data_IF_141462273953
#
_entry.id   IF_141462273953
#
_cell.length_a   1.000
_cell.length_b   1.000
_cell.length_c   1.000
_cell.angle_alpha   90.00
_cell.angle_beta   90.00
_cell.angle_gamma   90.00
#
_symmetry.space_group_name_H-M   'P 1'
#
loop_
_entity.id
_entity.type
_entity.pdbx_description
1 polymer ?
#
# COMPACT_ATOMS: atom_id res chain seq x y z
N UNK A 1 0.00 -18.26 -21.77
CA UNK A 1 0.51 -18.45 -20.29
C UNK A 1 -0.43 -19.81 -19.85
N UNK A 2 -0.33 -20.04 -19.28
CA UNK A 2 -1.21 -21.32 -18.76
C UNK A 2 -1.24 -21.53 -17.15
N UNK A 3 -1.80 -20.37 -15.93
CA UNK A 3 -1.34 -20.95 -14.60
C UNK A 3 -2.07 -21.55 -14.54
N UNK A 4 -1.24 -22.62 -13.03
CA UNK A 4 -1.84 -23.49 -12.48
C UNK A 4 -1.51 -23.66 -10.97
N UNK A 5 -2.91 -24.20 -10.07
CA UNK A 5 -2.80 -23.44 -8.75
C UNK A 5 -2.92 -24.83 -8.06
N UNK A 6 -2.16 -24.69 -7.46
CA UNK A 6 -2.67 -25.98 -6.35
C UNK A 6 -3.41 -25.78 -5.17
N UNK A 7 -4.44 -26.74 -4.75
CA UNK A 7 -5.16 -25.86 -4.05
C UNK A 7 -4.94 -26.72 -2.38
N UNK A 8 -3.91 -27.54 -2.61
CA UNK A 8 -3.19 -28.09 -1.54
C UNK A 8 -2.24 -26.98 -0.62
N UNK A 9 -1.66 -26.64 -1.56
CA UNK A 9 -0.39 -26.09 -1.01
C UNK A 9 -0.77 -24.45 -1.10
N UNK A 10 -1.59 -24.05 -1.98
CA UNK A 10 -1.88 -22.77 -2.57
C UNK A 10 -0.38 -22.34 -3.02
N UNK A 11 0.06 -22.88 -4.14
CA UNK A 11 1.47 -22.74 -4.73
C UNK A 11 1.01 -22.42 -6.16
N UNK A 12 1.70 -21.59 -6.82
CA UNK A 12 1.64 -21.05 -8.28
C UNK A 12 2.23 -21.87 -8.82
N UNK A 13 2.08 -22.27 -10.26
CA UNK A 13 2.94 -22.99 -11.37
C UNK A 13 2.43 -22.28 -12.44
N UNK A 14 3.34 -21.60 -13.84
CA UNK A 14 3.54 -20.89 -15.01
C UNK A 14 3.89 -21.91 -15.63
N UNK A 15 3.09 -22.22 -16.55
CA UNK A 15 3.53 -23.22 -18.12
C UNK A 15 3.56 -22.13 -19.07
N UNK A 16 4.14 -22.24 -19.86
CA UNK A 16 4.58 -21.31 -21.62
C UNK A 16 3.98 -22.40 -22.57
N UNK A 17 3.46 -22.27 -23.32
CA UNK A 17 2.89 -22.90 -24.57
C UNK A 17 3.13 -22.61 -25.89
N UNK A 18 3.54 -23.39 -26.60
CA UNK A 18 3.33 -22.49 -28.11
C UNK A 18 1.77 -22.91 -28.66
N UNK A 19 1.25 -21.94 -29.65
CA UNK A 19 -0.15 -21.99 -30.31
C UNK A 19 -0.49 -23.56 -30.22
N UNK A 20 0.31 -24.62 -30.35
CA UNK A 20 -0.41 -25.96 -30.15
C UNK A 20 -0.40 -26.44 -29.33
N UNK A 21 -0.67 -26.15 -28.21
CA UNK A 21 -0.30 -26.29 -26.64
C UNK A 21 1.67 -27.29 -26.20
N UNK A 22 1.83 -27.37 -26.57
CA UNK A 22 3.45 -27.83 -26.25
C UNK A 22 4.20 -26.88 -25.20
N UNK A 23 4.12 -27.63 -23.92
CA UNK A 23 4.90 -26.76 -23.14
C UNK A 23 6.52 -26.33 -23.67
N UNK A 24 6.69 -25.43 -23.40
CA UNK A 24 8.37 -25.04 -24.28
C UNK A 24 8.79 -24.48 -22.72
N UNK A 25 8.13 -23.64 -21.80
CA UNK A 25 8.86 -23.37 -20.50
C UNK A 25 7.73 -23.99 -18.77
N UNK A 26 8.35 -24.00 -17.82
CA UNK A 26 7.61 -23.87 -16.71
C UNK A 26 8.25 -23.36 -15.51
N UNK A 27 7.84 -22.88 -14.91
CA UNK A 27 8.20 -22.26 -13.47
C UNK A 27 7.60 -22.25 -12.37
N UNK A 28 7.72 -22.61 -11.05
CA UNK A 28 7.08 -22.54 -9.69
C UNK A 28 7.95 -21.17 -8.70
N UNK A 29 8.97 -20.80 -9.96
CA UNK A 29 9.76 -19.85 -8.65
C UNK A 29 9.07 -18.46 -8.67
N UNK A 30 8.20 -18.47 -8.05
CA UNK A 30 7.67 -17.15 -7.83
C UNK A 30 7.30 -16.31 -6.81
N UNK A 31 7.80 -15.13 -6.18
CA UNK A 31 7.58 -14.54 -5.00
C UNK A 31 6.58 -14.69 -3.82
N UNK A 32 5.31 -15.25 -4.84
CA UNK A 32 4.23 -15.76 -4.24
C UNK A 32 4.35 -17.44 -3.91
N UNK A 33 5.39 -17.78 -4.31
CA UNK A 33 5.69 -19.03 -3.33
C UNK A 33 6.13 -19.21 -2.12
N UNK A 34 6.83 -18.15 -2.22
CA UNK A 34 8.44 -17.82 -1.45
C UNK A 34 7.91 -16.93 -0.11
N UNK A 35 6.57 -16.58 0.30
CA UNK A 35 6.21 -15.75 1.55
C UNK A 35 6.52 -16.29 2.79
N UNK A 36 6.46 -17.00 2.89
CA UNK A 36 6.18 -17.70 4.26
C UNK A 36 7.35 -18.76 4.29
N UNK A 37 8.54 -18.61 4.60
CA UNK A 37 9.87 -19.03 4.32
C UNK A 37 9.84 -20.45 5.22
N UNK A 38 10.23 -21.54 4.21
CA UNK A 38 10.59 -22.61 5.38
C UNK A 38 9.31 -24.07 5.19
N UNK A 39 7.89 -23.07 4.73
CA UNK A 39 6.42 -23.83 4.70
C UNK A 39 6.13 -24.03 3.43
N UNK A 40 5.50 -24.82 2.99
CA UNK A 40 5.23 -25.35 1.59
C UNK A 40 4.13 -25.33 1.64
N UNK A 41 3.04 -24.68 1.91
CA UNK A 41 1.99 -23.95 2.40
C UNK A 41 2.11 -22.71 2.29
N UNK A 42 1.37 -22.17 1.38
CA UNK A 42 1.70 -20.22 0.93
C UNK A 42 0.21 -19.64 0.84
N UNK A 43 0.90 -18.33 1.47
CA UNK A 43 -0.61 -17.56 1.29
C UNK A 43 -1.42 -17.47 -0.15
N UNK A 44 -1.00 -17.57 -1.23
CA UNK A 44 -1.45 -17.29 -2.48
C UNK A 44 -2.92 -17.86 -2.52
N UNK A 45 -3.94 -16.85 -3.07
CA UNK A 45 -5.40 -16.89 -3.17
C UNK A 45 -5.50 -17.17 -4.74
N UNK A 46 -4.82 -17.15 -5.71
CA UNK A 46 -4.71 -16.75 -7.14
C UNK A 46 -4.34 -15.74 -7.97
N UNK A 47 -4.16 -15.76 -9.33
CA UNK A 47 -3.57 -14.36 -9.62
C UNK A 47 -4.23 -13.23 -9.69
N UNK A 48 -3.97 -11.83 -9.83
CA UNK A 48 -4.78 -10.70 -9.98
C UNK A 48 -4.24 -9.98 -10.86
N UNK A 49 -3.42 -9.91 -11.24
CA UNK A 49 -2.99 -9.25 -12.57
C UNK A 49 -1.90 -9.88 -13.21
N UNK A 50 -1.93 -9.95 -14.40
CA UNK A 50 -0.49 -10.18 -15.12
C UNK A 50 -0.47 -9.14 -16.57
N UNK A 51 1.17 -8.79 -16.63
CA UNK A 51 1.02 -8.09 -17.86
C UNK A 51 2.46 -8.68 -18.63
N UNK A 52 2.59 -8.74 -20.04
CA UNK A 52 3.28 -9.07 -20.79
C UNK A 52 4.08 -7.93 -21.81
N UNK A 53 5.28 -7.56 -21.89
CA UNK A 53 5.88 -5.82 -21.94
C UNK A 53 7.44 -6.07 -21.75
N UNK A 54 8.05 -5.82 -22.51
CA UNK A 54 9.34 -5.19 -21.89
C UNK A 54 9.10 -4.35 -20.92
N UNK A 55 9.70 -4.51 -20.54
CA UNK A 55 10.43 -3.88 -18.89
C UNK A 55 11.40 -3.76 -18.51
N UNK A 56 12.61 -4.24 -19.48
CA UNK A 56 14.27 -4.07 -19.28
C UNK A 56 14.86 -3.31 -20.44
N UNK A 57 14.19 -3.36 -21.21
CA UNK A 57 14.88 -2.68 -22.47
C UNK A 57 15.56 -4.03 -23.50
N UNK A 58 15.53 -4.93 -23.18
CA UNK A 58 15.85 -6.12 -24.17
C UNK A 58 15.64 -6.26 -25.45
N UNK A 59 14.75 -5.67 -25.32
CA UNK A 59 13.41 -6.03 -26.94
C UNK A 59 12.41 -7.74 -26.67
N UNK A 60 12.46 -7.96 -25.44
CA UNK A 60 11.72 -9.36 -25.17
C UNK A 60 10.94 -9.06 -24.14
N UNK A 61 9.76 -9.79 -24.23
CA UNK A 61 8.82 -9.72 -23.49
C UNK A 61 9.20 -10.80 -22.06
N UNK A 62 9.13 -9.42 -21.30
CA UNK A 62 8.81 -9.72 -19.99
C UNK A 62 7.21 -10.28 -19.18
N UNK A 63 7.56 -10.67 -18.06
CA UNK A 63 5.80 -10.93 -17.56
C UNK A 63 5.63 -10.28 -16.09
N UNK A 64 5.29 -9.53 -16.15
CA UNK A 64 4.77 -8.94 -14.79
C UNK A 64 3.54 -9.45 -14.34
N UNK A 65 3.62 -10.01 -12.88
CA UNK A 65 2.61 -10.98 -12.22
C UNK A 65 2.28 -10.13 -10.95
N UNK A 66 0.69 -9.90 -10.86
CA UNK A 66 0.47 -9.70 -8.98
C UNK A 66 -0.34 -10.63 -8.84
N UNK A 67 0.16 -11.73 -7.69
CA UNK A 67 -1.28 -12.46 -7.29
C UNK A 67 -1.73 -11.55 -5.92
N UNK A 68 -2.65 -12.36 -5.72
CA UNK A 68 -3.93 -12.27 -3.94
C UNK A 68 -2.99 -13.00 -3.39
N UNK A 69 -2.48 -12.71 -2.02
CA UNK A 69 -2.16 -13.84 -1.07
C UNK A 69 -3.26 -13.30 0.37
N UNK A 70 -3.78 -13.85 0.99
CA UNK A 70 -4.40 -13.89 2.51
C UNK A 70 -3.74 -14.68 3.20
N UNK A 71 -4.00 -13.61 4.64
CA UNK A 71 -2.57 -13.84 5.57
C UNK A 71 -3.97 -14.78 6.54
N UNK A 72 -2.54 -15.88 7.06
CA UNK A 72 -3.34 -17.15 7.79
C UNK A 72 -3.24 -16.64 8.81
N UNK A 73 -2.56 -16.20 9.47
CA UNK A 73 -2.19 -15.73 11.08
C UNK A 73 -1.86 -14.21 11.33
N UNK A 74 -1.70 -14.26 12.75
CA UNK A 74 -1.45 -12.82 13.15
C UNK A 74 -2.77 -11.74 12.96
N UNK A 75 -2.11 -10.59 13.16
CA UNK A 75 -3.33 -9.26 13.16
C UNK A 75 -3.90 -9.06 12.22
N UNK A 76 -3.35 -9.64 11.00
CA UNK A 76 -3.70 -9.19 9.90
C UNK A 76 -4.57 -10.50 9.31
N UNK A 77 -4.60 -11.68 10.29
CA UNK A 77 -5.55 -12.85 9.55
C UNK A 77 -6.58 -12.60 8.86
N UNK A 78 -6.65 -13.22 8.10
CA UNK A 78 -8.15 -13.04 6.92
C UNK A 78 -7.80 -11.76 6.00
N UNK A 79 -7.10 -11.22 5.93
CA UNK A 79 -6.87 -10.09 5.52
C UNK A 79 -6.32 -10.31 4.13
N UNK A 80 -6.65 -10.00 2.84
CA UNK A 80 -6.09 -10.07 1.73
C UNK A 80 -5.37 -8.81 1.55
N UNK A 81 -4.32 -9.36 0.57
CA UNK A 81 -3.16 -8.43 0.58
C UNK A 81 -2.41 -9.08 -1.02
N UNK A 82 -1.51 -7.64 -1.92
CA UNK A 82 -1.36 -8.19 -3.00
C UNK A 82 0.08 -8.55 -3.00
N UNK A 83 0.96 -9.45 -3.99
CA UNK A 83 2.52 -9.85 -3.93
C UNK A 83 2.59 -9.82 -5.65
N UNK A 84 3.80 -8.57 -6.08
CA UNK A 84 3.97 -8.42 -7.63
C UNK A 84 5.24 -9.25 -7.33
N UNK A 85 5.72 -9.24 -8.63
CA UNK A 85 6.86 -10.43 -9.61
C UNK A 85 7.26 -9.86 -10.85
N UNK A 86 8.45 -10.32 -11.30
CA UNK A 86 8.87 -9.53 -12.71
C UNK A 86 9.69 -11.09 -13.14
N UNK A 87 9.21 -11.57 -13.80
CA UNK A 87 10.03 -12.84 -14.63
C UNK A 87 10.73 -11.78 -16.03
N UNK A 88 11.79 -11.97 -15.77
CA UNK A 88 12.69 -11.41 -16.96
C UNK A 88 12.96 -12.67 -18.12
N UNK A 89 12.56 -12.32 -19.43
CA UNK A 89 12.84 -13.46 -20.78
C UNK A 89 14.43 -13.33 -20.35
N UNK A 90 14.96 -14.70 -20.73
CA UNK A 90 16.25 -14.90 -21.09
C UNK A 90 16.74 -14.49 -22.44
N UNK A 91 18.23 -14.02 -22.46
CA UNK A 91 18.37 -13.99 -23.53
C UNK A 91 18.33 -14.77 -25.01
N UNK A 92 18.89 -15.97 -24.92
CA UNK A 92 18.23 -17.45 -25.73
C UNK A 92 16.90 -17.10 -25.98
N UNK A 93 16.00 -16.80 -25.00
CA UNK A 93 14.41 -16.67 -25.32
C UNK A 93 13.90 -18.16 -24.97
N UNK A 94 14.31 -19.02 -24.48
CA UNK A 94 14.36 -20.33 -23.88
C UNK A 94 13.51 -20.40 -22.68
N UNK A 95 14.16 -19.35 -21.84
CA UNK A 95 13.04 -19.39 -20.65
C UNK A 95 13.14 -18.04 -20.04
N UNK A 96 12.91 -17.94 -18.55
CA UNK A 96 12.80 -16.73 -17.60
C UNK A 96 13.52 -16.88 -16.70
N UNK A 97 13.63 -16.04 -15.73
CA UNK A 97 14.76 -15.89 -14.64
C UNK A 97 13.89 -14.56 -13.46
N UNK A 98 13.89 -14.53 -12.09
CA UNK A 98 13.57 -13.70 -11.34
C UNK A 98 14.84 -12.55 -11.03
N UNK A 99 14.63 -11.80 -10.12
CA UNK A 99 15.42 -10.83 -9.96
C UNK A 99 14.92 -10.72 -8.76
N UNK A 100 15.38 -11.21 -7.60
CA UNK A 100 14.73 -11.24 -5.82
C UNK A 100 14.80 -9.72 -5.41
N UNK A 101 15.30 -8.88 -5.65
CA UNK A 101 16.09 -7.31 -5.14
C UNK A 101 14.93 -6.63 -6.29
N UNK A 102 14.33 -6.87 -7.01
CA UNK A 102 13.16 -5.99 -7.89
C UNK A 102 12.23 -6.69 -6.82
N UNK A 103 11.89 -7.87 -6.79
CA UNK A 103 10.61 -8.57 -6.09
C UNK A 103 10.39 -8.01 -4.70
N UNK A 104 11.39 -7.73 -4.19
CA UNK A 104 12.25 -7.13 -2.33
C UNK A 104 11.26 -5.88 -2.57
N UNK A 105 11.64 -5.11 -3.73
CA UNK A 105 11.64 -3.54 -3.60
C UNK A 105 10.23 -3.43 -4.20
N UNK A 106 9.60 -4.22 -4.85
CA UNK A 106 7.99 -4.12 -5.49
C UNK A 106 7.41 -3.94 -4.64
N UNK A 107 7.73 -5.38 -3.18
CA UNK A 107 6.58 -5.62 -2.20
C UNK A 107 6.80 -4.76 -0.94
N UNK A 108 7.94 -4.29 -0.59
CA UNK A 108 8.48 -3.74 0.55
C UNK A 108 7.32 -1.96 0.50
N UNK A 109 7.75 -1.44 -1.15
CA UNK A 109 7.63 -0.15 -1.29
C UNK A 109 5.93 0.03 -1.46
N UNK A 110 5.38 -1.09 -1.50
CA UNK A 110 3.81 -0.81 -2.28
C UNK A 110 3.92 -0.79 -3.74
N UNK A 111 4.60 -0.62 -4.46
CA UNK A 111 4.68 -0.68 -5.72
C UNK A 111 3.70 -2.12 -6.11
N UNK A 112 3.34 -3.47 -5.81
CA UNK A 112 2.80 -4.48 -6.06
C UNK A 112 1.49 -3.95 -6.55
N UNK A 113 0.90 -2.76 -6.34
CA UNK A 113 -0.74 -2.02 -6.81
C UNK A 113 -1.11 -2.35 -7.87
N UNK A 114 -0.54 -2.21 -8.72
CA UNK A 114 -0.72 -2.17 -10.22
C UNK A 114 0.36 -2.72 -10.96
N UNK A 115 0.22 -3.47 -12.13
CA UNK A 115 1.28 -3.99 -13.22
C UNK A 115 2.12 -2.65 -13.94
N UNK A 116 1.09 -1.39 -13.94
CA UNK A 116 2.02 -0.19 -14.55
C UNK A 116 2.67 0.76 -13.10
N UNK A 117 2.32 0.38 -11.97
CA UNK A 117 3.65 0.81 -10.58
C UNK A 117 4.72 -0.11 -11.11
N UNK A 118 4.48 -1.62 -11.07
CA UNK A 118 5.77 -2.54 -11.24
C UNK A 118 6.62 -1.38 -12.52
N UNK A 119 5.76 -1.54 -13.69
CA UNK A 119 6.59 -0.96 -14.74
C UNK A 119 7.27 0.24 -14.66
N UNK A 120 6.40 1.25 -14.10
CA UNK A 120 7.25 2.43 -13.80
C UNK A 120 7.78 2.25 -12.84
N UNK A 121 8.22 1.48 -11.90
CA UNK A 121 9.70 1.26 -11.34
C UNK A 121 10.70 0.26 -11.37
N UNK A 122 10.64 -0.84 -12.55
CA UNK A 122 11.49 -1.49 -13.45
C UNK A 122 12.23 -0.71 -14.59
N UNK A 123 11.35 -0.41 -15.51
CA UNK A 123 11.36 0.43 -16.61
C UNK A 123 11.81 1.71 -16.58
N UNK A 124 10.90 2.11 -15.94
CA UNK A 124 11.28 4.02 -16.21
C UNK A 124 12.10 4.30 -14.83
N UNK A 125 12.55 3.18 -13.35
CA UNK A 125 13.25 3.57 -12.65
C UNK A 125 12.25 4.60 -11.48
N UNK A 126 10.99 4.39 -11.66
CA UNK A 126 10.57 5.23 -10.18
C UNK A 126 10.23 4.69 -9.30
N UNK A 127 10.77 5.24 -8.00
CA UNK A 127 10.14 4.30 -6.98
C UNK A 127 9.11 5.28 -5.67
N UNK A 128 8.57 4.21 -5.05
CA UNK A 128 7.78 4.94 -3.61
C UNK A 128 8.84 5.00 -2.40
N UNK A 129 9.95 4.39 -2.60
CA UNK A 129 11.11 3.90 -1.55
C UNK A 129 11.38 5.30 -0.92
N UNK A 130 11.70 5.94 -1.87
CA UNK A 130 11.83 7.70 -1.25
C UNK A 130 10.82 8.60 -0.03
N UNK A 131 9.27 7.85 0.21
CA UNK A 131 8.54 8.16 0.56
C UNK A 131 8.84 7.54 2.30
N UNK A 132 9.39 6.76 2.36
CA UNK A 132 9.67 5.69 3.69
C UNK A 132 11.29 5.78 4.11
N UNK A 133 11.76 6.58 3.58
CA UNK A 133 13.48 6.63 3.80
C UNK A 133 14.24 8.15 3.81
N UNK A 134 13.01 9.15 3.36
CA UNK A 134 13.60 10.98 3.50
C UNK A 134 13.38 10.78 4.74
N UNK A 135 14.46 11.71 5.30
CA UNK A 135 14.79 12.25 6.81
C UNK A 135 14.05 13.56 6.38
N UNK A 136 13.95 14.56 5.54
CA UNK A 136 13.47 15.76 5.45
C UNK A 136 12.86 16.07 5.10
N UNK A 137 11.73 17.11 5.05
CA UNK A 137 10.46 17.50 4.02
C UNK A 137 11.01 18.24 2.70
N UNK A 138 12.38 18.67 2.57
CA UNK A 138 13.01 19.12 1.41
C UNK A 138 13.79 18.07 0.43
N UNK A 139 13.51 16.78 1.71
CA UNK A 139 14.40 15.24 0.18
C UNK A 139 12.86 15.07 -0.30
N UNK A 140 11.92 14.85 0.44
CA UNK A 140 10.48 14.72 -0.08
C UNK A 140 10.18 15.31 -1.14
N UNK A 141 10.34 16.75 -1.61
CA UNK A 141 9.70 17.44 -1.99
C UNK A 141 10.55 17.70 -3.73
N UNK A 142 12.04 16.92 -3.39
CA UNK A 142 13.09 16.80 -4.41
C UNK A 142 12.36 16.03 -5.82
N UNK A 143 12.40 15.13 -4.69
CA UNK A 143 11.33 13.87 -5.31
C UNK A 143 9.76 13.75 -5.96
N UNK A 144 9.72 15.14 -6.12
CA UNK A 144 8.63 15.75 -6.83
C UNK A 144 7.23 15.23 -5.32
N UNK A 145 7.34 15.02 -4.44
CA UNK A 145 6.37 14.87 -3.06
C UNK A 145 5.52 16.49 -3.41
N UNK A 146 4.29 16.54 -3.56
CA UNK A 146 3.35 17.19 -3.33
C UNK A 146 2.40 17.65 -2.60
N UNK A 147 3.03 18.53 -1.35
CA UNK A 147 2.15 18.68 -0.09
C UNK A 147 0.95 19.68 -0.69
N UNK A 148 -0.42 18.60 0.09
CA UNK A 148 -1.28 19.24 0.14
C UNK A 148 -1.37 20.59 1.26
N UNK A 149 -1.81 21.69 0.64
CA UNK A 149 -0.94 23.01 1.21
C UNK A 149 -2.26 23.32 2.22
N UNK A 150 -3.67 23.41 1.72
CA UNK A 150 -4.73 23.46 2.54
C UNK A 150 -5.27 22.80 3.74
N UNK A 151 -4.03 21.65 4.10
CA UNK A 151 -4.50 20.85 5.22
C UNK A 151 -3.32 20.89 6.14
N UNK A 152 -2.56 21.48 5.65
CA UNK A 152 -0.69 21.45 6.46
C UNK A 152 -1.44 22.66 7.41
N UNK A 153 -0.71 22.17 8.64
CA UNK A 153 -0.65 23.19 9.53
C UNK A 153 0.08 22.48 10.82
N UNK A 154 0.63 23.43 11.77
CA UNK A 154 1.22 23.19 13.22
C UNK A 154 0.15 22.67 14.11
N UNK A 155 0.66 21.74 14.78
CA UNK A 155 0.12 21.21 15.78
C UNK A 155 1.22 20.44 17.49
N UNK A 156 0.75 21.19 18.27
CA UNK A 156 1.88 20.35 19.73
C UNK A 156 0.90 19.29 20.27
N UNK A 157 1.89 18.73 19.49
CA UNK A 157 1.92 16.84 20.48
C UNK A 157 2.35 16.85 21.70
N UNK A 158 2.02 16.76 22.74
CA UNK A 158 2.61 16.89 23.83
C UNK A 158 4.18 16.61 24.33
N UNK A 159 4.44 15.41 24.20
CA UNK A 159 6.06 15.08 24.53
C UNK A 159 6.42 14.95 23.19
N UNK A 160 5.80 15.46 22.26
CA UNK A 160 7.11 15.53 20.40
C UNK A 160 6.71 16.82 20.11
N UNK A 161 6.29 17.32 21.27
CA UNK A 161 7.02 18.89 20.91
C UNK A 161 5.62 19.67 19.43
N UNK A 162 6.40 20.72 18.80
CA UNK A 162 5.40 21.26 18.36
C UNK A 162 6.04 20.63 16.40
N UNK A 163 5.01 20.22 16.22
CA UNK A 163 5.57 19.49 14.43
C UNK A 163 4.11 20.30 13.63
N UNK A 164 4.46 20.27 12.71
CA UNK A 164 3.85 20.28 11.44
C UNK A 164 3.36 19.32 10.55
N UNK A 165 1.60 18.96 10.80
CA UNK A 165 1.22 18.22 10.29
C UNK A 165 1.12 18.16 8.31
N UNK A 166 2.00 17.40 7.62
CA UNK A 166 2.51 17.47 6.39
C UNK A 166 1.57 16.50 5.10
N UNK A 167 0.69 16.85 4.78
CA UNK A 167 -0.05 15.72 3.85
C UNK A 167 0.50 16.16 2.60
N UNK A 168 0.36 15.35 1.93
CA UNK A 168 0.87 15.01 0.51
C UNK A 168 0.75 14.01 -0.55
N UNK A 169 0.51 14.40 -1.64
CA UNK A 169 1.00 12.62 -2.39
C UNK A 169 1.92 12.99 -3.82
N UNK A 170 2.52 11.73 -3.99
CA UNK A 170 3.47 11.51 -4.69
C UNK A 170 2.71 10.22 -5.97
N UNK A 171 2.66 11.48 -7.32
CA UNK A 171 2.13 10.91 -8.72
C UNK A 171 3.02 9.67 -9.18
N UNK A 172 3.07 8.61 -9.71
CA UNK A 172 3.32 7.90 -10.49
C UNK A 172 2.35 6.66 -11.15
N UNK A 173 2.87 6.51 -12.07
CA UNK A 173 1.98 5.72 -13.39
C UNK A 173 0.66 6.75 -13.42
N UNK A 174 -0.57 6.04 -12.74
CA UNK A 174 -1.68 6.89 -13.30
C UNK A 174 -2.10 6.86 -11.34
N UNK A 175 -1.24 6.68 -10.49
CA UNK A 175 -1.40 6.67 -9.16
C UNK A 175 -0.98 8.13 -8.13
N UNK A 176 -1.68 8.47 -7.16
CA UNK A 176 -1.81 9.29 -5.99
C UNK A 176 -1.34 8.47 -5.41
N UNK A 177 -0.30 8.26 -4.79
CA UNK A 177 0.22 7.79 -3.11
C UNK A 177 0.40 8.67 -2.19
N UNK A 178 -0.63 8.46 -1.21
CA UNK A 178 -0.89 9.57 -0.29
C UNK A 178 0.14 9.20 0.85
N UNK A 179 0.63 10.40 1.40
CA UNK A 179 1.04 10.10 2.57
C UNK A 179 1.03 10.87 3.74
N UNK A 180 1.07 10.84 5.11
CA UNK A 180 0.99 12.41 6.15
C UNK A 180 2.31 12.10 6.76
N UNK A 181 3.19 13.34 6.67
CA UNK A 181 4.22 13.67 7.59
C UNK A 181 3.80 14.29 8.83
N UNK A 182 4.81 13.92 9.68
CA UNK A 182 5.40 15.00 11.09
C UNK A 182 6.48 15.68 11.07
N UNK A 183 6.58 16.92 10.80
CA UNK A 183 7.66 18.02 10.32
C UNK A 183 8.08 18.97 11.80
N UNK A 184 9.33 18.47 12.20
CA UNK A 184 9.57 19.74 13.41
C UNK A 184 10.22 20.80 12.70
N UNK A 185 10.48 22.03 13.60
CA UNK A 185 10.50 23.27 12.93
C UNK A 185 11.84 23.27 12.33
N UNK A 186 12.92 22.65 12.43
CA UNK A 186 14.04 22.14 11.25
C UNK A 186 13.72 21.64 10.18
N UNK A 187 12.58 21.03 9.94
CA UNK A 187 12.70 20.50 8.98
C UNK A 187 13.06 18.89 8.80
N UNK A 188 12.95 18.77 9.90
CA UNK A 188 13.30 16.76 10.13
C UNK A 188 11.78 16.24 10.01
N UNK A 189 11.66 15.22 9.36
CA UNK A 189 10.65 14.55 9.44
C UNK A 189 10.72 13.07 10.90
N UNK A 190 9.80 13.37 11.74
CA UNK A 190 9.41 12.74 12.76
C UNK A 190 8.56 11.48 12.68
N UNK A 191 7.96 11.37 11.93
CA UNK A 191 7.33 10.32 11.56
C UNK A 191 5.95 10.20 10.58
N UNK A 192 6.10 9.35 10.12
CA UNK A 192 5.06 9.07 8.57
C UNK A 192 4.27 8.25 8.64
N UNK A 193 2.81 8.84 8.48
CA UNK A 193 1.54 7.91 8.15
C UNK A 193 1.45 6.77 6.87
N UNK A 194 0.29 6.14 6.90
CA UNK A 194 -0.31 5.53 6.04
C UNK A 194 -1.26 5.30 5.41
N UNK A 195 -2.29 6.33 5.38
CA UNK A 195 -3.52 6.41 5.86
C UNK A 195 -4.50 5.59 4.94
N UNK A 196 -4.13 5.67 3.25
CA UNK A 196 -4.35 4.62 2.01
C UNK A 196 -4.49 3.10 2.83
N UNK A 197 -3.46 2.24 3.63
CA UNK A 197 -3.39 1.13 3.67
C UNK A 197 -3.20 0.42 2.00
N UNK A 198 -3.98 -0.67 1.76
CA UNK A 198 -4.60 -1.21 0.98
C UNK A 198 -5.10 -0.65 -0.46
N UNK A 199 -5.24 0.40 -0.10
CA UNK A 199 -6.35 1.45 -1.17
C UNK A 199 -5.02 1.54 -2.10
N UNK A 200 -5.33 1.56 -3.71
CA UNK A 200 -4.60 1.68 -5.11
C UNK A 200 -4.38 3.02 -4.83
N UNK A 201 -5.44 4.41 -4.83
CA UNK A 201 -5.19 5.10 -4.92
C UNK A 201 -5.39 6.25 -3.89
N UNK A 202 -4.95 7.37 -3.88
CA UNK A 202 -6.27 8.57 -3.36
C UNK A 202 -6.81 9.28 -4.46
N UNK A 203 -7.99 9.61 -4.04
CA UNK A 203 -9.76 10.04 -4.63
C UNK A 203 -9.77 11.63 -4.12
N UNK A 204 -9.90 11.93 -2.74
CA UNK A 204 -10.26 12.79 -2.29
C UNK A 204 -9.17 13.16 -1.18
N UNK A 205 -9.02 13.94 -0.67
CA UNK A 205 -8.55 14.12 0.96
C UNK A 205 -10.27 14.81 1.14
N UNK A 206 -10.47 14.12 2.64
CA UNK A 206 -11.96 14.91 2.94
C UNK A 206 -11.77 16.09 4.09
N UNK A 207 -10.44 15.18 4.83
CA UNK A 207 -9.81 15.97 6.31
C UNK A 207 -9.05 15.42 6.93
N UNK A 208 -8.03 16.26 8.15
CA UNK A 208 -7.00 15.75 8.78
C UNK A 208 -7.55 16.52 10.52
N UNK A 209 -8.58 16.16 11.08
CA UNK A 209 -8.13 16.22 12.28
C UNK A 209 -7.25 15.75 13.52
N UNK A 210 -6.55 16.98 14.12
CA UNK A 210 -5.26 16.64 15.11
C UNK A 210 -6.22 16.87 16.72
N UNK A 211 -6.54 16.09 17.57
CA UNK A 211 -7.19 15.95 18.72
C UNK A 211 -7.39 14.65 19.70
N UNK A 212 -7.64 14.89 20.58
CA UNK A 212 -7.58 13.63 21.58
C UNK A 212 -9.28 12.79 21.37
N UNK A 213 -8.75 12.11 21.20
CA UNK A 213 -9.67 10.87 20.82
C UNK A 213 -9.84 9.70 22.16
N UNK A 214 -9.20 9.27 22.22
CA UNK A 214 -9.42 8.07 23.38
C UNK A 214 -8.45 8.12 24.61
N UNK A 215 -9.20 9.64 25.04
CA UNK A 215 -9.23 10.66 26.49
C UNK A 215 -8.21 10.29 27.51
N UNK A 216 -6.80 10.00 26.43
CA UNK A 216 -5.48 10.02 27.42
C UNK A 216 -4.60 11.83 27.30
N UNK A 217 -5.57 12.41 26.79
CA UNK A 217 -5.17 13.99 26.99
C UNK A 217 -3.94 13.73 25.70
N UNK A 218 -3.63 13.21 25.08
CA UNK A 218 -2.70 13.47 23.82
C UNK A 218 -3.41 13.98 22.57
N UNK A 219 -2.46 14.23 21.64
CA UNK A 219 -3.82 14.70 20.55
C UNK A 219 -3.10 13.43 19.35
N UNK A 220 -4.53 13.06 18.96
CA UNK A 220 -4.37 12.02 17.71
C UNK A 220 -4.67 12.35 16.46
N UNK A 221 -4.85 11.62 15.49
CA UNK A 221 -4.58 12.12 13.78
C UNK A 221 -5.81 11.21 13.59
N UNK A 222 -6.68 11.88 13.19
CA UNK A 222 -7.94 11.04 12.61
C UNK A 222 -7.71 11.76 11.24
N UNK A 223 -7.49 11.02 9.40
CA UNK A 223 -7.73 11.11 8.35
C UNK A 223 -9.16 10.36 7.67
N UNK A 224 -9.84 11.45 7.21
CA UNK A 224 -10.85 11.15 6.10
C UNK A 224 -10.51 11.03 4.82
N UNK A 225 -10.46 10.79 3.89
CA UNK A 225 -10.89 10.48 2.57
C UNK A 225 -11.54 9.62 1.81
N UNK A 226 -11.64 9.66 0.68
CA UNK A 226 -11.80 8.93 -0.77
C UNK A 226 -10.90 8.38 -0.99
N UNK A 227 -10.65 6.84 -1.39
CA UNK A 227 -9.57 6.22 -2.08
C UNK A 227 -9.94 5.52 -3.39
N UNK A 228 -9.30 4.98 -4.28
CA UNK A 228 -10.00 3.85 -5.14
C UNK A 228 -9.42 2.39 -4.96
N UNK A 229 -9.66 2.08 -5.72
CA UNK A 229 -8.77 0.71 -5.48
C UNK A 229 -9.40 -0.79 -6.60
N UNK A 230 -9.01 -1.35 -7.32
CA UNK A 230 -9.62 -2.56 -8.22
C UNK A 230 -9.75 -3.51 -7.68
N UNK A 231 -11.58 -3.38 -7.94
CA UNK A 231 -12.91 -4.54 -7.33
C UNK A 231 -12.05 -5.62 -8.21
N UNK A 232 -12.76 -7.10 -7.64
CA UNK A 232 -12.57 -8.41 -7.97
C UNK A 232 -12.74 -8.81 -10.00
N UNK A 233 -13.48 -7.86 -10.18
CA UNK A 233 -13.73 -7.95 -11.39
C UNK A 233 -13.43 -6.86 -12.47
N UNK A 234 -12.30 -6.33 -11.90
CA UNK A 234 -11.50 -5.17 -12.27
C UNK A 234 -11.94 -4.00 -12.78
N UNK A 235 -13.41 -3.58 -11.89
CA UNK A 235 -13.79 -2.07 -12.09
C UNK A 235 -13.04 -1.37 -10.93
N UNK A 236 -12.98 0.29 -11.47
CA UNK A 236 -13.15 0.60 -10.62
C UNK A 236 -13.60 1.57 -9.54
N UNK A 237 -13.35 0.98 -7.94
CA UNK A 237 -14.46 1.08 -7.19
C UNK A 237 -13.76 2.50 -6.16
N UNK A 238 -14.69 3.25 -6.09
CA UNK A 238 -14.39 4.56 -5.06
C UNK A 238 -15.17 4.25 -4.03
N UNK A 239 -14.39 4.75 -2.67
CA UNK A 239 -15.29 4.68 -1.38
C UNK A 239 -14.58 5.77 -0.22
N UNK A 240 -15.38 6.35 0.36
CA UNK A 240 -14.85 7.29 1.92
C UNK A 240 -14.55 5.66 2.86
N UNK A 241 -12.99 6.25 3.50
CA UNK A 241 -12.70 5.39 4.84
C UNK A 241 -11.79 7.01 5.57
N UNK A 242 -11.38 6.07 6.55
CA UNK A 242 -10.67 6.78 7.36
C UNK A 242 -9.48 6.04 8.18
N UNK A 243 -8.67 6.38 8.30
CA UNK A 243 -7.91 6.18 9.59
C UNK A 243 -7.45 6.99 10.95
N UNK A 244 -7.57 6.07 11.67
CA UNK A 244 -6.82 7.00 13.42
C UNK A 244 -5.58 6.85 13.48
N UNK A 245 -4.81 7.31 14.10
CA UNK A 245 -3.76 7.26 14.58
C UNK A 245 -3.37 8.04 16.20
N UNK A 246 -3.27 7.04 17.17
CA UNK A 246 -3.35 7.36 18.44
C UNK A 246 -1.72 8.16 18.59
N UNK A 247 -1.82 8.54 19.15
CA UNK A 247 -0.54 9.60 19.73
C UNK A 247 -0.02 8.20 21.22
N UNK A 248 1.02 8.16 20.64
CA UNK A 248 2.11 7.58 22.19
C UNK A 248 3.26 8.33 22.50
N UNK A 249 3.54 7.79 23.54
CA UNK A 249 5.30 8.51 24.18
C UNK A 249 6.71 8.79 23.23
N UNK A 250 6.41 8.04 22.53
CA UNK A 250 7.38 7.82 20.72
C UNK A 250 6.84 8.21 19.36
N UNK A 251 5.89 8.45 19.47
CA UNK A 251 5.10 7.76 18.16
C UNK A 251 3.83 8.26 17.89
N UNK A 252 2.96 7.46 17.01
CA UNK A 252 1.64 7.04 16.79
C UNK A 252 1.62 5.80 16.36
N UNK A 253 0.58 5.42 17.18
CA UNK A 253 0.02 3.45 16.70
C UNK A 253 -1.58 3.95 15.99
N UNK A 254 -1.52 3.57 14.95
CA UNK A 254 -2.57 2.84 14.10
C UNK A 254 -3.70 2.41 14.33
N UNK A 255 -4.84 2.44 14.58
CA UNK A 255 -6.21 1.62 14.63
C UNK A 255 -6.54 0.46 14.15
N UNK A 256 -6.66 -0.13 14.44
CA UNK A 256 -7.26 -2.09 13.81
C UNK A 256 -8.48 -2.07 14.20
N UNK A 257 -8.91 -1.50 14.94
CA UNK A 257 -10.01 -1.76 15.68
C UNK A 257 -11.51 -1.59 15.60
N UNK A 258 -11.24 -0.19 15.90
CA UNK A 258 -13.01 1.09 15.10
C UNK A 258 -13.65 0.45 14.03
N UNK A 259 -12.72 -0.16 12.99
CA UNK A 259 -13.62 -0.45 11.64
C UNK A 259 -13.95 -1.33 11.94
N UNK A 260 -14.14 -2.14 12.79
CA UNK A 260 -14.85 -3.70 13.14
C UNK A 260 -16.43 -3.23 13.91
N UNK A 261 -16.62 -2.00 14.27
CA UNK A 261 -17.49 -1.13 14.76
C UNK A 261 -18.59 -0.16 13.92
N UNK A 262 -17.44 0.65 13.11
CA UNK A 262 -18.12 2.09 12.26
C UNK A 262 -17.51 1.88 10.85
N UNK A 263 -18.21 1.26 9.92
CA UNK A 263 -17.92 1.13 8.84
C UNK A 263 -18.12 2.28 8.45
N UNK A 264 -17.23 3.23 7.84
CA UNK A 264 -17.17 4.90 6.89
C UNK A 264 -18.61 4.78 5.87
N UNK A 265 -19.11 5.36 5.87
CA UNK A 265 -19.95 5.96 4.71
C UNK A 265 -19.26 7.03 3.62
N UNK A 266 -20.09 7.04 2.47
CA UNK A 266 -19.55 8.52 2.05
C UNK A 266 -20.22 9.83 2.22
N UNK A 267 -21.54 9.39 2.77
CA UNK A 267 -22.11 10.47 3.37
C UNK A 267 -21.53 11.03 4.95
N UNK A 268 -20.45 10.25 5.52
CA UNK A 268 -19.90 10.76 6.68
C UNK A 268 -18.64 11.77 6.57
N UNK A 269 -19.19 13.18 7.22
CA UNK A 269 -18.31 13.57 7.39
C UNK A 269 -17.16 13.74 8.59
N UNK A 270 -16.15 14.79 8.69
CA UNK A 270 -15.08 14.95 9.81
C UNK A 270 -15.37 14.56 11.26
N UNK A 271 -16.84 15.50 11.55
CA UNK A 271 -17.39 15.62 12.42
C UNK A 271 -18.03 14.16 13.43
N UNK A 272 -19.22 13.69 12.42
CA UNK A 272 -19.81 12.42 12.68
C UNK A 272 -18.62 11.36 13.14
N UNK A 273 -17.37 11.48 12.30
CA UNK A 273 -16.34 10.16 12.67
C UNK A 273 -15.76 10.26 14.13
N UNK A 274 -15.43 11.58 14.16
CA UNK A 274 -14.96 12.57 15.61
C UNK A 274 -15.93 11.66 16.22
N UNK A 275 -16.92 11.84 16.67
CA UNK A 275 -18.36 11.72 17.11
C UNK A 275 -18.21 10.31 17.47
N UNK A 276 -18.43 9.49 16.87
CA UNK A 276 -18.24 7.85 16.51
C UNK A 276 -16.67 7.44 17.10
N UNK A 277 -15.57 7.77 16.73
CA UNK A 277 -14.50 7.79 17.45
C UNK A 277 -14.48 7.67 18.82
N UNK A 278 -14.24 9.03 19.79
CA UNK A 278 -14.58 9.11 21.10
C UNK A 278 -15.95 8.28 21.62
N UNK A 279 -17.11 8.01 20.57
CA UNK A 279 -18.15 7.29 21.21
C UNK A 279 -17.52 5.54 21.75
N UNK A 280 -16.61 5.14 20.88
CA UNK A 280 -15.87 3.85 20.82
C UNK A 280 -14.89 3.75 22.37
N UNK A 281 -14.67 4.88 22.32
CA UNK A 281 -13.40 5.21 23.76
C UNK A 281 -14.27 5.26 24.93
N UNK A 282 -15.76 5.22 24.75
CA UNK A 282 -16.41 5.98 25.79
C UNK A 282 -16.66 7.16 26.34
N UNK A 283 -16.27 8.17 25.36
CA UNK A 283 -16.67 9.31 25.62
C UNK A 283 -18.18 10.04 25.23
N UNK A 284 -18.87 9.93 26.30
CA UNK A 284 -19.91 10.87 26.24
C UNK A 284 -20.02 12.19 25.35
N UNK A 285 -20.45 12.75 25.02
CA UNK A 285 -20.64 13.91 24.11
C UNK A 285 -21.62 14.61 25.59
N UNK A 286 -21.52 15.24 25.91
CA UNK A 286 -22.82 15.85 26.90
C UNK A 286 -23.82 16.47 25.74
N UNK A 287 -25.01 16.27 25.75
CA UNK A 287 -25.91 16.51 25.29
C UNK A 287 -26.00 18.34 24.99
#
# INVERSE_FOLDING_TARGET
MIPAFDKTYHRLALFLADGQGKVLYKTDQLETNSRVLGQMQQPNCGIAAVSFQDVNGDERLDIVLITYCRNSSGDYKGKTYKVGDVLFQNQQGTGFYRDYRIADKINRFGMNKSTELITAFVRDGYSTEFLYTAATLKELQKQQFQVITEQCYSRTFGKLGKLQVVPGTYHIADYDIFMIYLVNEEGCIVSGLQPMGEYDNLYALKGINCRDIDGDGLKDIVVLARYSYEGEKGELVVESDYAIYYQRTGGFSADTDIKSRYQCSDEDTMEILIQKARAYWGWKIEP
#
